data_IF_036390932806
#
_entry.id   IF_036390932806
#
_cell.length_a   1.000
_cell.length_b   1.000
_cell.length_c   1.000
_cell.angle_alpha   90.00
_cell.angle_beta   90.00
_cell.angle_gamma   90.00
#
_symmetry.space_group_name_H-M   'P 1'
#
loop_
_entity.id
_entity.type
_entity.pdbx_description
1 polymer ?
#
# COMPACT_ATOMS: atom_id res chain seq x y z
N UNK A 1 -13.77 -43.20 9.71
CA UNK A 1 -13.40 -41.90 9.67
C UNK A 1 -11.87 -41.61 9.46
N UNK A 2 -11.92 -41.33 7.70
CA UNK A 2 -10.80 -41.01 7.25
C UNK A 2 -10.94 -39.66 5.93
N UNK A 3 -12.47 -39.02 6.50
CA UNK A 3 -12.49 -37.91 5.69
C UNK A 3 -12.00 -36.48 6.04
N UNK A 4 -11.69 -36.00 7.53
CA UNK A 4 -11.66 -34.85 8.10
C UNK A 4 -9.81 -35.26 7.61
N UNK A 5 -9.57 -36.21 7.80
CA UNK A 5 -7.70 -35.95 7.33
C UNK A 5 -7.58 -34.98 6.22
N UNK A 6 -8.21 -35.95 5.35
CA UNK A 6 -8.20 -35.09 3.99
C UNK A 6 -7.81 -33.46 3.43
N UNK A 7 -9.41 -33.25 4.18
CA UNK A 7 -9.57 -31.84 4.03
C UNK A 7 -8.61 -31.17 4.72
N UNK A 8 -8.33 -31.65 5.92
CA UNK A 8 -6.73 -30.72 6.52
C UNK A 8 -5.37 -30.93 6.24
N UNK A 9 -5.24 -31.51 5.16
CA UNK A 9 -3.94 -31.81 3.95
C UNK A 9 -4.35 -30.91 3.09
N UNK A 10 -5.51 -30.84 2.27
CA UNK A 10 -5.94 -29.98 1.78
C UNK A 10 -5.68 -28.67 1.83
N UNK A 11 -6.15 -28.04 3.23
CA UNK A 11 -6.37 -26.85 3.52
C UNK A 11 -4.63 -26.60 3.80
N UNK A 12 -3.87 -26.97 4.71
CA UNK A 12 -2.68 -26.99 4.66
C UNK A 12 -1.36 -27.17 3.88
N UNK A 13 -2.19 -27.78 2.30
CA UNK A 13 -1.09 -27.75 1.04
C UNK A 13 -1.84 -26.09 0.15
N UNK A 14 -2.97 -25.67 0.38
CA UNK A 14 -3.02 -24.06 0.26
C UNK A 14 -2.40 -23.09 0.65
N UNK A 15 -2.48 -23.19 2.00
CA UNK A 15 -1.45 -22.28 3.02
C UNK A 15 -0.03 -22.32 2.64
N UNK A 16 0.41 -23.54 2.09
CA UNK A 16 2.11 -23.17 1.83
C UNK A 16 2.14 -23.15 0.50
N UNK A 17 1.30 -22.74 -0.39
CA UNK A 17 1.50 -22.11 -2.01
C UNK A 17 0.89 -20.68 -1.92
N UNK A 18 0.83 -20.11 -1.14
CA UNK A 18 0.61 -19.03 -1.11
C UNK A 18 2.29 -18.13 -1.76
N UNK A 19 1.87 -17.17 -3.09
CA UNK A 19 3.29 -17.33 -3.17
C UNK A 19 3.66 -15.38 -2.33
N UNK A 20 4.90 -16.14 -1.75
CA UNK A 20 5.20 -14.86 -0.94
C UNK A 20 5.81 -13.62 -2.33
N UNK A 21 4.91 -12.73 -1.49
CA UNK A 21 4.78 -11.56 -2.38
C UNK A 21 6.05 -11.27 -2.79
N UNK A 22 6.52 -11.27 -3.97
CA UNK A 22 8.07 -10.62 -4.53
C UNK A 22 8.27 -9.01 -4.12
N UNK A 23 7.40 -8.85 -3.62
CA UNK A 23 8.21 -7.14 -3.43
C UNK A 23 8.78 -6.44 -2.03
N UNK A 24 9.94 -7.73 -2.36
CA UNK A 24 10.51 -7.34 -1.43
C UNK A 24 11.89 -5.97 -2.03
N UNK A 25 11.91 -5.12 -1.14
CA UNK A 25 12.79 -4.14 -1.16
C UNK A 25 14.16 -4.39 -2.29
N UNK A 26 13.86 -4.73 -3.57
CA UNK A 26 15.36 -5.37 -4.39
C UNK A 26 15.99 -3.67 -4.25
N UNK A 27 17.19 -3.60 -3.42
CA UNK A 27 18.03 -2.57 -3.99
C UNK A 27 18.68 -2.37 -5.43
N UNK A 28 18.65 -3.17 -6.16
CA UNK A 28 19.58 -3.12 -7.46
C UNK A 28 18.19 -2.68 -8.26
N UNK A 29 17.00 -3.12 -7.87
CA UNK A 29 15.56 -2.29 -9.05
C UNK A 29 15.11 -1.03 -8.32
N UNK A 30 15.49 -0.37 -7.23
CA UNK A 30 14.47 0.39 -6.80
C UNK A 30 15.60 1.70 -6.83
N UNK A 31 15.05 2.44 -7.36
CA UNK A 31 15.60 4.24 -7.44
C UNK A 31 15.05 4.81 -5.80
N UNK A 32 15.42 5.43 -5.60
CA UNK A 32 15.33 6.12 -4.16
C UNK A 32 14.88 7.77 -4.08
N UNK A 33 13.90 7.95 -3.99
CA UNK A 33 13.50 9.69 -4.42
C UNK A 33 13.77 10.38 -3.28
N UNK A 34 15.26 11.44 -3.44
CA UNK A 34 15.52 12.10 -2.34
C UNK A 34 14.87 13.24 -2.12
N UNK A 35 15.26 13.77 -1.37
CA UNK A 35 14.64 14.82 -0.40
C UNK A 35 13.19 15.09 -0.22
N UNK A 36 12.88 13.68 -0.13
CA UNK A 36 11.16 13.90 0.61
C UNK A 36 11.37 12.86 1.60
N UNK A 37 10.55 13.47 2.78
CA UNK A 37 10.66 13.18 4.34
C UNK A 37 9.53 13.07 4.37
N UNK A 38 8.88 12.95 3.97
CA UNK A 38 7.33 13.07 4.24
C UNK A 38 5.98 12.51 3.36
N UNK A 39 4.95 11.88 3.63
CA UNK A 39 3.72 11.72 2.42
C UNK A 39 3.43 12.49 1.32
N UNK A 40 3.37 13.93 2.07
CA UNK A 40 2.66 15.15 1.61
C UNK A 40 3.70 15.51 0.43
N UNK A 41 4.92 15.40 0.77
CA UNK A 41 6.43 15.91 -0.35
C UNK A 41 6.27 14.82 -1.35
N UNK A 42 6.14 13.41 -0.85
CA UNK A 42 6.11 12.14 -2.25
C UNK A 42 5.31 12.38 -2.91
N UNK A 43 3.82 12.75 -2.35
CA UNK A 43 2.44 12.90 -3.30
C UNK A 43 2.73 14.24 -4.23
N UNK A 44 3.23 14.96 -3.37
CA UNK A 44 3.61 16.17 -4.33
C UNK A 44 4.22 16.06 -5.57
N UNK A 45 5.48 15.57 -5.32
CA UNK A 45 6.72 14.92 -5.94
C UNK A 45 5.78 14.14 -7.35
N UNK A 46 4.92 13.50 -7.16
CA UNK A 46 4.54 12.49 -8.25
C UNK A 46 3.52 13.10 -8.87
N UNK A 47 2.94 13.92 -8.36
CA UNK A 47 1.59 15.02 -8.81
C UNK A 47 1.94 15.71 -9.59
N UNK A 48 2.92 16.63 -9.10
CA UNK A 48 3.46 17.62 -9.76
C UNK A 48 5.13 17.49 -10.50
N UNK A 49 5.48 16.30 -10.78
CA UNK A 49 6.53 16.26 -11.54
C UNK A 49 6.87 15.80 -13.14
N UNK A 50 7.58 15.75 -13.60
CA UNK A 50 7.84 15.51 -14.96
C UNK A 50 6.94 14.64 -15.45
N UNK A 51 6.81 13.78 -16.88
CA UNK A 51 6.43 12.32 -17.82
C UNK A 51 6.43 11.61 -17.20
N UNK A 52 8.07 11.33 -16.73
CA UNK A 52 8.42 10.23 -16.00
C UNK A 52 7.19 9.84 -15.08
N UNK A 53 7.04 10.61 -14.19
CA UNK A 53 5.76 10.07 -13.19
C UNK A 53 4.71 9.18 -13.31
N UNK A 54 4.12 9.39 -14.89
CA UNK A 54 2.98 8.85 -15.56
C UNK A 54 3.23 7.47 -15.40
N UNK A 55 4.03 6.64 -15.31
CA UNK A 55 4.02 5.28 -15.76
C UNK A 55 5.00 4.32 -14.27
N UNK A 56 4.98 5.48 -13.09
CA UNK A 56 5.81 5.15 -12.00
C UNK A 56 4.63 4.88 -10.87
N UNK A 57 5.24 4.03 -10.67
CA UNK A 57 4.66 3.49 -9.12
C UNK A 57 5.66 3.96 -7.74
N UNK A 58 5.48 4.49 -6.87
CA UNK A 58 6.26 4.54 -5.98
C UNK A 58 5.71 4.08 -4.28
N UNK A 59 6.77 3.60 -4.09
CA UNK A 59 6.85 2.82 -2.87
C UNK A 59 7.22 3.99 -1.70
N UNK A 60 6.27 3.92 -0.52
CA UNK A 60 6.78 4.79 0.65
C UNK A 60 6.82 3.73 1.65
N UNK A 61 8.44 3.86 2.25
CA UNK A 61 8.69 2.97 3.19
C UNK A 61 8.46 3.86 4.58
N UNK A 62 7.82 3.09 5.70
CA UNK A 62 7.47 3.75 7.22
C UNK A 62 8.58 2.90 7.86
N UNK A 63 9.03 4.39 8.45
CA UNK A 63 10.08 3.89 9.25
C UNK A 63 9.24 2.93 10.76
N UNK A 64 9.86 1.86 10.91
CA UNK A 64 9.30 1.17 12.22
C UNK A 64 9.33 -0.58 12.37
N UNK A 65 8.81 -1.28 13.34
CA UNK A 65 9.38 -2.57 13.36
C UNK A 65 8.35 -3.37 12.79
N UNK A 66 7.39 -2.84 11.70
CA UNK A 66 6.41 -3.45 10.97
C UNK A 66 7.03 -3.32 9.78
N UNK A 67 7.91 -2.77 9.31
CA UNK A 67 8.43 -2.44 7.74
C UNK A 67 7.25 -2.56 6.94
N UNK A 68 6.20 -1.26 7.12
CA UNK A 68 5.23 -0.64 6.53
C UNK A 68 5.29 0.29 5.48
N UNK A 69 4.59 -0.27 4.14
CA UNK A 69 4.90 0.12 2.86
C UNK A 69 3.22 0.75 2.80
N UNK A 70 3.31 1.87 1.64
CA UNK A 70 1.88 1.48 0.52
C UNK A 70 2.63 2.19 -0.69
N UNK A 71 2.39 1.88 -1.55
CA UNK A 71 2.46 1.69 -3.02
C UNK A 71 1.29 2.96 -3.79
N UNK A 72 2.02 3.97 -3.95
CA UNK A 72 1.21 4.90 -4.73
C UNK A 72 1.53 4.63 -6.48
N UNK A 73 0.19 4.61 -6.51
CA UNK A 73 0.59 4.99 -8.56
C UNK A 73 0.37 6.18 -8.95
N UNK A 74 0.33 6.51 -10.12
CA UNK A 74 0.23 8.27 -11.14
C UNK A 74 -0.81 8.61 -10.38
N UNK A 75 -0.70 9.75 -10.06
CA UNK A 75 -1.77 10.62 -9.36
C UNK A 75 -1.92 11.75 -10.68
N UNK A 76 -1.41 11.64 -11.80
CA UNK A 76 -0.93 12.42 -13.15
C UNK A 76 -2.76 12.10 -13.71
N UNK A 77 -3.60 13.77 -13.87
CA UNK A 77 -4.96 13.05 -13.75
C UNK A 77 -5.83 12.19 -13.23
N UNK A 78 -5.39 11.68 -11.96
CA UNK A 78 -6.12 10.82 -11.64
C UNK A 78 -7.68 11.51 -10.57
N UNK A 79 -8.54 11.26 -11.30
CA UNK A 79 -10.12 11.68 -10.00
C UNK A 79 -10.51 10.66 -9.55
N UNK A 80 -9.57 9.70 -8.99
CA UNK A 80 -9.88 8.52 -8.12
C UNK A 80 -8.70 7.68 -7.79
N UNK A 81 -7.59 8.40 -7.31
CA UNK A 81 -6.77 7.96 -6.92
C UNK A 81 -6.72 6.55 -5.83
N UNK A 82 -5.62 5.51 -5.94
CA UNK A 82 -5.90 4.34 -5.46
C UNK A 82 -4.39 4.01 -4.69
N UNK A 83 -4.22 3.22 -4.14
CA UNK A 83 -2.43 2.88 -3.21
C UNK A 83 -3.57 1.45 -2.40
N UNK A 84 -1.81 0.45 -2.86
CA UNK A 84 -2.05 -0.31 -2.11
C UNK A 84 -0.87 -0.19 -0.95
N UNK A 85 -1.30 -1.13 0.44
CA UNK A 85 -0.48 -0.77 1.64
C UNK A 85 -0.39 -2.18 2.14
N UNK A 86 0.67 -2.31 3.20
CA UNK A 86 1.19 -3.57 3.87
C UNK A 86 0.05 -3.63 4.49
N UNK A 87 -1.05 -5.16 4.49
CA UNK A 87 -1.97 -5.14 5.23
C UNK A 87 -2.09 -6.68 6.14
N UNK A 88 -1.01 -6.77 7.38
CA UNK A 88 -1.23 -7.96 7.80
C UNK A 88 -1.90 -8.42 8.61
N UNK A 89 -3.31 -7.94 8.88
CA UNK A 89 -4.20 -8.38 10.22
C UNK A 89 -5.34 -9.17 9.34
N UNK A 90 -5.99 -10.19 10.47
CA UNK A 90 -6.44 -11.70 9.78
C UNK A 90 -8.24 -10.65 9.19
N UNK A 91 -8.99 -10.05 9.81
CA UNK A 91 -10.20 -9.11 9.79
C UNK A 91 -10.29 -8.69 8.43
N UNK A 92 -11.27 -8.85 7.61
CA UNK A 92 -11.45 -8.04 6.32
C UNK A 92 -11.02 -6.66 6.90
N UNK A 93 -10.10 -5.67 5.93
CA UNK A 93 -10.29 -4.12 5.31
C UNK A 93 -10.99 -2.86 6.45
N UNK A 94 -12.56 -4.05 5.26
CA UNK A 94 -13.58 -3.26 6.09
C UNK A 94 -13.74 -2.84 7.28
N UNK A 95 -13.35 -3.93 7.60
CA UNK A 95 -13.98 -4.41 9.22
C UNK A 95 -12.80 -3.84 10.35
N UNK A 96 -11.46 -3.65 9.78
CA UNK A 96 -10.51 -3.26 10.78
C UNK A 96 -10.34 -1.63 10.34
N UNK A 97 -10.74 -1.06 9.16
CA UNK A 97 -10.54 0.40 8.62
C UNK A 97 -12.04 0.31 9.28
N UNK A 98 -12.59 0.31 10.08
CA UNK A 98 -14.22 0.90 9.64
C UNK A 98 -14.09 2.38 9.69
N UNK A 99 -13.39 2.34 11.14
CA UNK A 99 -13.37 4.26 11.75
C UNK A 99 -12.95 4.96 10.26
N UNK A 100 -11.93 4.18 9.92
CA UNK A 100 -11.39 5.65 8.64
C UNK A 100 -12.32 5.67 7.91
N UNK A 101 -13.04 4.54 7.00
CA UNK A 101 -14.22 4.69 6.33
C UNK A 101 -14.95 5.56 6.67
N UNK A 102 -15.26 5.41 8.09
CA UNK A 102 -16.20 6.53 8.63
C UNK A 102 -15.92 7.77 8.36
N UNK A 103 -14.73 8.03 8.62
CA UNK A 103 -14.07 9.63 8.44
C UNK A 103 -14.22 10.08 7.23
N UNK A 104 -13.74 8.98 6.04
CA UNK A 104 -13.21 8.97 4.61
C UNK A 104 -14.52 8.20 3.84
N UNK A 105 -15.54 8.61 3.76
CA UNK A 105 -16.75 8.35 3.40
C UNK A 105 -16.48 8.45 1.55
N UNK A 106 -15.68 9.29 1.10
CA UNK A 106 -14.76 8.83 -0.39
C UNK A 106 -13.84 7.23 -0.04
N UNK A 107 -13.60 7.27 0.83
CA UNK A 107 -12.70 5.86 0.50
C UNK A 107 -13.42 4.66 0.18
N UNK A 108 -13.04 3.36 -0.89
CA UNK A 108 -13.62 2.26 -1.07
C UNK A 108 -12.30 1.21 -0.58
N UNK A 109 -12.24 0.36 -0.16
CA UNK A 109 -12.01 -0.92 -0.06
C UNK A 109 -12.09 -1.60 -1.57
N UNK A 110 -10.98 -2.18 -2.37
CA UNK A 110 -11.34 -2.13 -3.77
C UNK A 110 -10.22 -3.68 -4.18
N UNK A 111 -9.52 -4.19 -3.14
CA UNK A 111 -8.74 -5.57 -3.24
C UNK A 111 -7.95 -5.48 -1.61
N UNK A 112 -7.95 -7.14 -1.86
CA UNK A 112 -7.48 -7.18 -0.66
C UNK A 112 -6.34 -8.70 -0.62
N UNK A 113 -5.57 -9.22 0.12
CA UNK A 113 -5.46 -10.55 0.18
C UNK A 113 -4.69 -10.67 1.33
N UNK A 114 -5.28 -11.82 2.59
CA UNK A 114 -4.82 -12.32 3.98
C UNK A 114 -3.79 -12.29 3.62
N UNK A 115 -2.90 -11.60 5.05
CA UNK A 115 -1.62 -11.52 5.54
C UNK A 115 -0.59 -10.20 4.44
N UNK A 116 -1.28 -9.73 3.42
CA UNK A 116 -0.41 -9.05 2.25
C UNK A 116 -0.37 -7.78 1.83
N UNK A 117 -2.16 -7.41 1.96
CA UNK A 117 -2.02 -6.61 1.33
C UNK A 117 -3.26 -5.75 0.90
N UNK A 118 -3.81 -4.70 1.28
CA UNK A 118 -5.21 -3.96 0.85
C UNK A 118 -4.55 -3.03 -0.19
N UNK A 119 -5.85 -2.74 -0.98
CA UNK A 119 -6.14 -1.67 -1.85
C UNK A 119 -7.17 -0.41 -1.56
N UNK A 120 -7.07 0.41 -1.24
CA UNK A 120 -8.07 1.53 -1.23
C UNK A 120 -8.31 2.50 -2.39
N UNK A 121 -9.39 3.12 -2.87
CA UNK A 121 -9.25 4.14 -3.76
C UNK A 121 -10.22 5.06 -3.25
N UNK A 122 -9.44 6.25 -3.64
CA UNK A 122 -10.13 7.59 -3.19
C UNK A 122 -11.01 8.50 -4.13
N UNK A 123 -12.13 8.28 -3.97
CA UNK A 123 -12.73 8.98 -5.34
C UNK A 123 -12.46 10.51 -5.08
N UNK A 124 -12.60 11.90 -5.75
CA UNK A 124 -12.49 13.00 -5.75
C UNK A 124 -11.80 13.65 -4.86
N UNK A 125 -10.61 12.96 -3.85
CA UNK A 125 -9.31 13.65 -3.27
C UNK A 125 -8.29 14.32 -3.93
N UNK A 126 -8.04 15.67 -3.13
CA UNK A 126 -6.55 15.83 -3.66
C UNK A 126 -5.80 15.32 -2.52
N UNK A 127 -4.07 15.68 -3.13
CA UNK A 127 -3.10 15.50 -2.63
C UNK A 127 -2.77 15.83 -1.20
N UNK A 128 -3.17 16.79 -0.95
CA UNK A 128 -3.26 16.49 0.78
C UNK A 128 -4.40 16.04 1.66
N UNK A 129 -5.71 15.64 1.00
CA UNK A 129 -6.47 14.65 1.44
C UNK A 129 -5.78 13.29 1.78
N UNK A 130 -5.33 12.88 0.24
CA UNK A 130 -4.53 12.06 0.11
C UNK A 130 -3.51 11.40 1.32
N UNK A 131 -2.61 12.30 1.37
CA UNK A 131 -1.42 12.28 2.30
C UNK A 131 -1.76 11.99 3.73
N UNK A 132 -3.30 12.86 4.12
CA UNK A 132 -3.83 12.15 5.33
C UNK A 132 -4.72 11.26 5.96
N UNK A 133 -5.32 10.79 4.09
CA UNK A 133 -5.88 8.97 4.62
C UNK A 133 -4.82 8.33 4.62
N UNK A 134 -3.69 8.18 3.65
CA UNK A 134 -2.46 7.19 4.23
C UNK A 134 -1.82 7.17 5.17
N UNK A 135 -1.72 8.25 6.23
CA UNK A 135 -0.81 8.60 7.24
C UNK A 135 -2.11 8.10 8.28
N UNK A 136 -3.42 8.09 8.33
CA UNK A 136 -4.49 7.91 9.06
C UNK A 136 -4.60 6.28 9.04
N UNK A 137 -4.02 5.69 7.82
CA UNK A 137 -4.24 4.24 7.46
C UNK A 137 -2.54 3.57 7.88
N UNK A 138 -1.61 4.26 7.87
CA UNK A 138 -0.69 3.81 8.73
C UNK A 138 -0.70 3.93 10.13
N UNK A 139 -1.57 5.04 10.85
CA UNK A 139 -1.79 4.74 12.17
C UNK A 139 -2.79 3.53 13.10
N UNK A 140 -3.80 3.83 11.50
CA UNK A 140 -4.52 2.27 12.12
C UNK A 140 -4.65 1.30 11.72
N UNK A 141 -3.64 0.59 10.28
CA UNK A 141 -3.29 -0.61 10.34
C UNK A 141 -1.93 -1.17 11.29
N UNK A 142 -0.75 -0.27 11.33
CA UNK A 142 0.16 -0.36 11.95
C UNK A 142 0.49 -0.01 13.13
N UNK A 143 -0.42 0.80 13.73
CA UNK A 143 -0.06 1.36 14.84
C UNK A 143 1.32 2.21 15.28
N UNK A 144 1.19 3.17 13.85
CA UNK A 144 3.13 3.70 13.65
C UNK A 144 2.38 5.45 13.26
N UNK A 145 2.49 6.41 14.68
CA UNK A 145 2.60 7.48 14.34
C UNK A 145 3.65 8.10 13.62
N UNK A 146 3.41 8.06 12.28
CA UNK A 146 5.12 8.18 11.45
C UNK A 146 4.81 10.08 10.96
N UNK A 147 5.67 10.15 10.93
CA UNK A 147 5.90 11.85 10.53
C UNK A 147 7.55 11.97 9.50
N UNK A 148 8.23 10.66 9.30
CA UNK A 148 9.04 10.41 8.31
C UNK A 148 8.70 9.44 7.34
N UNK A 149 9.03 9.46 5.95
CA UNK A 149 8.94 8.71 5.12
C UNK A 149 9.84 8.33 4.32
N UNK A 150 10.55 7.21 3.69
CA UNK A 150 11.54 7.19 2.74
C UNK A 150 10.22 7.09 1.27
N UNK A 151 11.29 7.11 0.25
CA UNK A 151 10.49 6.55 -0.92
C UNK A 151 11.37 6.06 -2.09
N UNK A 152 11.12 5.51 -3.16
CA UNK A 152 11.42 4.78 -4.32
C UNK A 152 10.57 3.93 -5.21
N UNK A 153 11.02 3.96 -6.15
CA UNK A 153 10.11 3.56 -7.35
C UNK A 153 11.25 2.43 -8.26
N UNK A 154 10.47 1.38 -8.49
CA UNK A 154 11.55 0.61 -9.56
C UNK A 154 11.32 0.87 -11.15
N UNK A 155 13.33 0.74 -11.02
CA UNK A 155 13.58 1.26 -12.75
C UNK A 155 12.91 0.35 -13.61
N UNK A 156 12.07 0.35 -14.49
CA UNK A 156 11.63 -0.19 -15.40
C UNK A 156 12.57 -0.07 -16.42
N UNK A 157 13.45 -1.33 -16.57
CA UNK A 157 14.21 -1.75 -17.73
C UNK A 157 13.78 -1.30 -18.87
N UNK A 158 14.64 0.03 -19.96
CA UNK A 158 14.10 0.42 -21.14
C UNK A 158 13.73 -1.20 -22.05
N UNK A 159 12.77 -1.25 -22.04
CA UNK A 159 11.84 -2.45 -23.70
C UNK A 159 12.59 -2.47 -24.90
#
# INVERSE_FOLDING_TARGET
>A
MKRKASMAALLASKAASQPVPDWTFDSDRMIRILGCNSIIEVLRRIKNGGPEWAHRNVTMWFPGPSNAWALVYSLQDASAPYFDFMYTRKEPPQEALSALLGKYPQCTVIDWSLGRLACIRAEGVDVETLAEIIRDVAETAWDERITIVDASYEEMGSA
#
